data_IF_024445713320
#
_entry.id   IF_024445713320
#
_cell.length_a   1.000
_cell.length_b   1.000
_cell.length_c   1.000
_cell.angle_alpha   90.00
_cell.angle_beta   90.00
_cell.angle_gamma   90.00
#
_symmetry.space_group_name_H-M   'P 1'
#
loop_
_entity.id
_entity.type
_entity.pdbx_description
1 polymer ?
#
# COMPACT_ATOMS: atom_id res chain seq x y z
N UNK A 1 -11.86 11.51 14.69
CA UNK A 1 -13.44 10.94 15.04
C UNK A 1 -14.23 9.67 14.17
N UNK A 2 -14.36 9.90 13.02
CA UNK A 2 -15.07 9.14 12.52
C UNK A 2 -14.68 7.21 12.25
N UNK A 3 -12.91 7.42 12.19
CA UNK A 3 -12.38 5.71 12.06
C UNK A 3 -12.71 5.76 13.63
N UNK A 4 -12.41 6.38 14.46
CA UNK A 4 -12.33 5.24 15.68
C UNK A 4 -14.24 4.85 16.34
N UNK A 5 -14.91 5.95 16.17
CA UNK A 5 -16.53 5.36 16.29
C UNK A 5 -17.06 4.17 15.73
N UNK A 6 -16.37 4.01 14.26
CA UNK A 6 -16.83 2.74 13.67
C UNK A 6 -16.13 1.66 13.88
N UNK A 7 -14.91 1.50 14.79
CA UNK A 7 -14.04 0.18 14.86
C UNK A 7 -14.44 -0.05 16.49
N UNK A 8 -15.07 1.04 17.08
CA UNK A 8 -15.89 0.65 18.68
C UNK A 8 -17.02 0.28 18.58
N UNK A 9 -17.87 0.68 17.20
CA UNK A 9 -19.41 0.19 17.30
C UNK A 9 -19.23 -1.53 16.53
N UNK A 10 -18.32 -1.62 15.63
CA UNK A 10 -18.12 -3.03 14.77
C UNK A 10 -17.35 -3.75 16.20
N UNK A 11 -17.18 -3.32 17.43
CA UNK A 11 -16.55 -4.55 18.34
C UNK A 11 -15.19 -4.68 18.23
N UNK A 12 -14.33 -3.52 17.57
CA UNK A 12 -12.69 -3.82 17.73
C UNK A 12 -12.31 -3.88 19.19
N UNK A 13 -11.57 -4.18 19.62
CA UNK A 13 -10.80 -3.89 20.96
C UNK A 13 -9.63 -3.03 20.86
N UNK A 14 -9.93 -2.09 22.55
CA UNK A 14 -8.50 -1.54 22.20
C UNK A 14 -8.25 -0.40 21.36
N UNK A 15 -9.40 0.41 20.86
CA UNK A 15 -9.53 1.46 20.24
C UNK A 15 -8.68 2.59 20.59
N UNK A 16 -7.81 2.99 20.96
CA UNK A 16 -7.10 3.94 21.92
C UNK A 16 -6.03 5.29 21.22
N UNK A 17 -5.61 6.22 21.47
CA UNK A 17 -4.35 6.74 21.15
C UNK A 17 -2.88 6.03 20.83
N UNK A 18 -3.13 5.06 21.77
CA UNK A 18 -1.70 4.19 21.14
C UNK A 18 -1.64 3.20 20.26
N UNK A 19 -2.85 2.62 19.99
CA UNK A 19 -2.93 1.64 19.19
C UNK A 19 -3.84 2.05 17.72
N UNK A 20 -4.45 3.25 17.15
CA UNK A 20 -5.31 3.80 16.83
C UNK A 20 -4.25 4.94 15.87
N UNK A 21 -3.08 4.47 15.36
CA UNK A 21 -1.76 5.56 14.71
C UNK A 21 -2.20 6.27 13.29
N UNK A 22 -3.13 6.99 13.17
CA UNK A 22 -3.49 7.76 11.87
C UNK A 22 -2.54 8.62 11.04
N UNK A 23 -2.50 9.18 9.65
CA UNK A 23 -1.36 9.43 9.36
C UNK A 23 -1.99 11.33 9.69
N UNK A 24 -1.57 12.59 9.56
CA UNK A 24 -1.34 13.25 10.55
C UNK A 24 -0.79 14.30 9.51
N UNK A 25 -0.04 14.30 8.66
CA UNK A 25 0.35 14.79 7.46
C UNK A 25 -0.12 14.43 6.25
N UNK A 26 -0.59 15.15 5.66
CA UNK A 26 -2.02 15.05 3.92
C UNK A 26 0.10 14.72 2.81
N UNK A 27 0.94 15.10 3.23
CA UNK A 27 2.07 14.85 1.92
C UNK A 27 3.43 13.80 2.28
N UNK A 28 2.83 13.36 3.73
CA UNK A 28 3.13 12.44 4.39
C UNK A 28 2.44 10.71 4.14
N UNK A 29 2.70 10.22 3.01
CA UNK A 29 2.11 8.76 2.46
C UNK A 29 2.85 7.27 3.20
N UNK A 30 4.10 8.22 3.46
CA UNK A 30 4.92 6.67 4.02
C UNK A 30 4.19 6.19 5.48
N UNK A 31 4.63 5.01 5.67
CA UNK A 31 3.88 3.97 7.09
C UNK A 31 5.11 3.68 7.80
N UNK A 32 6.51 4.25 7.03
CA UNK A 32 7.65 3.60 7.66
C UNK A 32 8.13 4.33 9.24
N UNK A 33 7.54 6.24 9.36
CA UNK A 33 7.92 6.79 10.94
C UNK A 33 7.09 6.38 11.48
N UNK A 34 5.82 5.57 11.55
CA UNK A 34 4.94 5.24 12.50
C UNK A 34 5.59 3.76 12.74
N UNK A 35 5.60 2.53 11.58
CA UNK A 35 6.56 1.40 12.32
C UNK A 35 7.74 1.80 13.01
N UNK A 36 8.44 3.02 12.57
CA UNK A 36 9.47 2.75 13.30
C UNK A 36 9.39 3.12 14.72
N UNK A 37 8.08 4.23 14.85
CA UNK A 37 7.49 4.50 16.74
C UNK A 37 7.37 3.59 17.15
N UNK A 38 6.28 2.66 16.99
CA UNK A 38 6.32 1.40 17.24
C UNK A 38 6.61 0.69 17.35
N UNK A 39 7.98 0.29 16.49
CA UNK A 39 9.22 -0.27 16.96
C UNK A 39 10.10 -0.33 18.13
N UNK A 40 10.12 1.11 18.59
CA UNK A 40 10.89 1.23 19.72
C UNK A 40 10.29 0.79 20.75
N UNK A 41 8.77 0.29 20.89
CA UNK A 41 8.46 -0.23 22.34
C UNK A 41 7.46 -1.33 22.11
N UNK A 42 7.49 -2.03 20.84
CA UNK A 42 6.91 -3.15 20.50
C UNK A 42 7.78 -3.89 19.43
N UNK A 43 7.57 -5.54 20.00
CA UNK A 43 8.21 -6.51 18.76
C UNK A 43 7.26 -6.43 17.65
N UNK A 44 7.07 -5.79 16.32
CA UNK A 44 6.61 -5.92 14.99
C UNK A 44 6.58 -7.19 14.52
N UNK A 45 5.68 -8.40 14.71
CA UNK A 45 5.75 -9.72 14.45
C UNK A 45 5.08 -10.07 13.06
N UNK A 46 3.93 -9.28 12.63
CA UNK A 46 3.27 -9.27 11.66
C UNK A 46 2.77 -7.77 11.22
N UNK A 47 2.52 -7.93 9.72
CA UNK A 47 2.02 -6.46 8.89
C UNK A 47 0.98 -7.05 7.80
N UNK A 48 -0.02 -6.13 8.21
CA UNK A 48 -1.07 -6.91 7.22
C UNK A 48 -1.59 -5.46 6.31
N UNK A 49 -2.02 -5.51 5.07
CA UNK A 49 -2.70 -4.59 4.44
C UNK A 49 -2.88 -4.69 2.67
N UNK A 50 -3.59 -3.89 2.15
CA UNK A 50 -3.48 -4.06 1.02
C UNK A 50 -2.88 -3.82 -0.08
N UNK A 51 -1.55 -3.00 0.66
CA UNK A 51 -0.51 -2.51 -0.47
C UNK A 51 0.29 -2.73 0.00
N UNK A 52 1.82 -2.61 -0.86
CA UNK A 52 2.78 -3.67 -0.84
C UNK A 52 3.62 -1.54 0.59
N UNK A 53 3.18 -1.18 0.14
CA UNK A 53 4.04 0.02 1.05
C UNK A 53 3.42 -0.08 2.75
N UNK A 54 2.70 -1.28 2.79
CA UNK A 54 2.31 -1.20 4.12
C UNK A 54 2.99 -2.12 5.15
N UNK A 55 4.40 -2.84 4.19
CA UNK A 55 5.12 -3.82 4.69
C UNK A 55 6.52 -3.17 4.88
N UNK A 56 6.88 -2.20 3.81
CA UNK A 56 8.15 -1.93 3.77
C UNK A 56 8.10 -0.48 3.07
N UNK A 57 9.20 0.70 2.79
CA UNK A 57 9.21 1.28 2.33
C UNK A 57 9.97 1.33 1.21
N UNK A 58 10.26 0.02 1.12
CA UNK A 58 11.58 -0.47 0.01
C UNK A 58 10.47 -0.55 -1.49
N UNK A 59 8.87 -0.66 -1.45
CA UNK A 59 8.04 -0.47 -2.50
C UNK A 59 7.47 0.71 -2.29
N UNK A 60 7.88 2.11 -2.06
CA UNK A 60 7.90 3.24 -2.23
C UNK A 60 7.76 3.86 -3.36
N UNK A 61 7.20 4.71 -4.26
CA UNK A 61 7.31 5.54 -4.88
C UNK A 61 8.39 4.95 -6.54
N UNK A 62 8.13 3.81 -6.86
CA UNK A 62 8.82 2.92 -7.90
C UNK A 62 7.70 2.51 -9.14
N UNK A 63 8.66 2.30 -10.18
CA UNK A 63 8.01 1.82 -11.71
C UNK A 63 7.20 0.55 -11.03
N UNK A 64 6.52 0.41 -11.90
CA UNK A 64 5.31 -0.98 -12.19
C UNK A 64 6.56 -2.12 -11.98
N UNK A 65 7.50 -2.11 -12.82
CA UNK A 65 8.59 -3.10 -12.45
C UNK A 65 9.53 -3.30 -11.24
N UNK A 66 9.59 -2.06 -10.95
CA UNK A 66 10.30 -1.75 -9.66
C UNK A 66 9.37 -2.70 -8.30
N UNK A 67 8.23 -2.18 -8.40
CA UNK A 67 7.21 -3.15 -7.42
C UNK A 67 7.56 -4.72 -7.48
N UNK A 68 7.39 -4.80 -8.72
CA UNK A 68 7.36 -6.03 -8.71
C UNK A 68 8.38 -7.13 -8.33
N UNK A 69 9.97 -6.33 -9.37
CA UNK A 69 11.17 -6.97 -8.53
C UNK A 69 10.94 -6.95 -6.99
N UNK A 70 10.60 -5.73 -6.43
CA UNK A 70 10.72 -5.96 -4.82
C UNK A 70 10.30 -7.06 -3.95
N UNK A 71 9.10 -7.23 -4.57
CA UNK A 71 7.69 -8.28 -4.40
C UNK A 71 8.35 -9.60 -4.53
N UNK A 72 9.32 -9.77 -5.59
CA UNK A 72 9.71 -11.24 -5.83
C UNK A 72 10.87 -11.47 -5.04
N UNK A 73 12.09 -10.13 -4.64
CA UNK A 73 13.29 -9.96 -3.45
C UNK A 73 12.24 -10.44 -2.41
N UNK A 74 11.15 -10.14 -1.74
CA UNK A 74 10.48 -10.44 -0.60
C UNK A 74 9.60 -11.92 -0.82
N UNK A 75 9.63 -12.19 -1.30
CA UNK A 75 8.48 -13.54 -1.65
C UNK A 75 8.53 -14.52 -0.98
N UNK A 76 9.38 -14.50 0.17
CA UNK A 76 9.43 -15.65 1.63
C UNK A 76 8.54 -15.09 3.01
N UNK A 77 8.45 -13.63 3.00
CA UNK A 77 8.03 -13.04 3.63
C UNK A 77 6.52 -12.85 3.44
N UNK A 78 5.84 -12.93 2.33
CA UNK A 78 4.92 -12.69 2.24
C UNK A 78 4.30 -14.32 2.32
N UNK A 79 2.33 -14.27 2.96
CA UNK A 79 2.05 -14.86 3.97
C UNK A 79 2.53 -15.94 5.38
N UNK A 80 4.13 -15.10 5.69
CA UNK A 80 4.47 -15.62 7.10
C UNK A 80 4.60 -14.41 8.03
N UNK A 81 4.95 -13.10 7.06
CA UNK A 81 5.03 -11.88 8.16
C UNK A 81 4.37 -10.87 7.20
N UNK A 82 4.33 -11.17 5.90
CA UNK A 82 3.20 -9.81 5.08
C UNK A 82 2.09 -10.72 4.98
N UNK A 83 0.88 -10.59 5.52
CA UNK A 83 -0.22 -10.67 4.87
C UNK A 83 -1.07 -9.96 4.29
N UNK A 84 -1.38 -9.74 2.58
CA UNK A 84 -1.92 -9.17 1.90
C UNK A 84 -3.07 -9.54 1.59
N UNK A 85 -4.10 -8.58 1.89
CA UNK A 85 -5.16 -8.61 0.93
C UNK A 85 -5.62 -8.45 -0.14
N UNK A 86 -6.31 -8.35 -1.03
CA UNK A 86 -6.80 -8.12 -2.21
C UNK A 86 -7.55 -6.81 -2.25
N UNK A 87 -6.72 -5.67 -3.10
CA UNK A 87 -7.70 -4.86 -3.17
C UNK A 87 -7.19 -4.45 -5.16
N UNK A 88 -8.69 -4.51 -5.94
CA UNK A 88 -8.45 -4.60 -7.28
C UNK A 88 -9.04 -2.73 -7.73
N UNK A 89 -9.46 -2.60 -6.65
CA UNK A 89 -10.01 -1.47 -7.03
C UNK A 89 -9.07 0.02 -7.44
N UNK A 90 -7.83 0.24 -6.29
CA UNK A 90 -6.78 1.51 -6.20
C UNK A 90 -5.79 0.93 -5.56
N UNK A 91 -4.70 1.62 -5.51
CA UNK A 91 -3.78 1.49 -4.73
C UNK A 91 -2.27 2.28 -5.32
N UNK A 92 -1.56 1.60 -4.48
CA UNK A 92 0.26 2.57 -5.05
C UNK A 92 0.47 1.37 -6.07
N UNK A 93 0.03 0.50 -6.50
CA UNK A 93 0.12 -0.03 -7.80
C UNK A 93 -0.52 0.81 -8.61
N UNK A 94 -1.33 1.04 -9.11
CA UNK A 94 -2.23 2.26 -10.00
C UNK A 94 -1.69 3.75 -9.92
N UNK A 95 -1.17 4.24 -9.01
CA UNK A 95 -0.13 5.19 -9.07
C UNK A 95 0.91 4.85 -9.66
N UNK A 96 1.38 3.66 -9.92
CA UNK A 96 2.69 3.29 -10.55
C UNK A 96 2.35 3.26 -11.92
N UNK A 97 1.46 2.98 -12.20
CA UNK A 97 0.82 3.17 -13.68
C UNK A 97 0.86 4.78 -14.72
N UNK A 98 0.84 5.21 -13.52
CA UNK A 98 1.22 6.90 -13.67
C UNK A 98 2.22 7.74 -13.80
N UNK A 99 3.17 6.88 -13.45
CA UNK A 99 4.07 7.29 -12.66
C UNK A 99 4.15 8.52 -11.92
N UNK A 100 3.45 8.37 -10.89
CA UNK A 100 2.95 9.39 -9.73
C UNK A 100 2.43 10.86 -10.08
N UNK A 101 2.12 10.76 -11.50
CA UNK A 101 1.90 12.25 -12.09
C UNK A 101 0.31 12.20 -12.21
N UNK A 102 0.23 12.90 -10.40
CA UNK A 102 -0.99 12.56 -10.36
C UNK A 102 -1.93 14.35 -11.50
N UNK A 103 -1.74 15.00 -11.85
CA UNK A 103 -1.96 15.62 -12.91
C UNK A 103 -2.29 15.71 -14.51
N UNK A 104 -2.43 14.10 -14.49
CA UNK A 104 -2.92 13.21 -15.50
C UNK A 104 -4.70 13.47 -15.29
N UNK A 105 -5.02 13.78 -17.35
CA UNK A 105 -6.69 13.74 -17.23
C UNK A 105 -6.89 12.34 -17.33
N UNK A 106 -8.51 11.86 -17.27
CA UNK A 106 -9.01 10.81 -16.58
C UNK A 106 -8.51 9.75 -18.36
N UNK A 107 -8.50 10.51 -19.49
CA UNK A 107 -8.33 10.09 -20.68
C UNK A 107 -6.73 9.41 -20.65
N UNK A 108 -5.87 10.40 -19.93
CA UNK A 108 -4.81 10.00 -20.20
C UNK A 108 -4.56 8.78 -19.02
N UNK A 109 -5.36 8.76 -18.23
CA UNK A 109 -4.95 7.43 -17.01
C UNK A 109 -5.43 6.78 -17.74
N UNK A 110 -6.52 6.45 -18.49
CA UNK A 110 -7.21 5.44 -19.22
C UNK A 110 -6.25 4.56 -20.08
N UNK A 111 -5.81 5.52 -21.11
CA UNK A 111 -5.11 5.15 -22.22
C UNK A 111 -3.62 4.30 -21.43
N UNK A 112 -2.90 5.14 -20.36
CA UNK A 112 -2.01 4.66 -20.18
C UNK A 112 -2.05 2.81 -18.79
N UNK A 113 -3.51 2.62 -18.59
CA UNK A 113 -3.54 1.52 -17.80
C UNK A 113 -4.25 0.44 -19.47
N UNK A 114 -4.38 0.57 -20.35
CA UNK A 114 -4.39 -0.16 -21.95
C UNK A 114 -3.12 -0.28 -22.16
N UNK A 115 -2.37 0.35 -22.22
CA UNK A 115 -1.21 -0.08 -22.75
C UNK A 115 -0.26 -1.03 -22.03
N UNK A 116 -0.89 -1.17 -20.84
CA UNK A 116 -0.13 -2.52 -19.77
C UNK A 116 -0.79 -3.65 -20.05
N UNK A 117 -2.04 -3.70 -21.01
CA UNK A 117 -2.73 -4.69 -21.14
C UNK A 117 -2.16 -5.69 -21.70
N UNK A 118 -1.58 -6.97 -21.79
CA UNK A 118 -1.29 -8.25 -22.33
C UNK A 118 -2.15 -9.30 -23.06
N UNK A 119 -2.24 -8.67 -24.64
CA UNK A 119 -2.79 -9.33 -25.18
C UNK A 119 -2.57 -10.48 -25.76
N UNK A 120 -3.58 -11.32 -25.73
CA UNK A 120 -2.93 -13.11 -26.21
C UNK A 120 -2.93 -13.27 -27.79
N UNK A 121 -1.75 -13.28 -28.07
CA UNK A 121 -1.28 -13.20 -29.74
C UNK A 121 -0.86 -12.19 -30.48
N UNK A 122 -0.17 -11.02 -29.72
CA UNK A 122 0.70 -10.03 -30.15
C UNK A 122 2.15 -9.37 -29.28
N UNK A 123 2.64 -9.49 -30.07
CA UNK A 123 3.75 -8.65 -29.93
C UNK A 123 3.51 -6.83 -29.51
N UNK A 124 4.24 -6.51 -28.94
CA UNK A 124 3.70 -5.20 -28.22
C UNK A 124 3.50 -3.80 -29.37
#
# INVERSE_FOLDING_TARGET
EGTRANLKKLGFPGVTDETLIVRTDADASSKEPRRKLIAQRYRIVLLLGDNLNDFSEAFEKTTVAGRISAADQSKALFGTRFIMLPNPMYGDWENSVYEYNFKLTDAQKAERRRSLLKTVGGTP
#
